data_IF_425215092564
#
_entry.id   IF_425215092564
#
_cell.length_a   1.000
_cell.length_b   1.000
_cell.length_c   1.000
_cell.angle_alpha   90.00
_cell.angle_beta   90.00
_cell.angle_gamma   90.00
#
_symmetry.space_group_name_H-M   'P 1'
#
loop_
_entity.id
_entity.type
_entity.pdbx_description
1 polymer ?
#
# COMPACT_ATOMS: atom_id res chain seq x y z
N UNK A 1 35.07 19.05 44.91
CA UNK A 1 34.57 19.67 44.51
C UNK A 1 35.51 20.03 42.47
N UNK A 2 34.47 19.61 41.77
CA UNK A 2 33.58 19.58 40.76
C UNK A 2 32.88 18.44 40.84
N UNK A 3 31.63 18.47 40.68
CA UNK A 3 30.58 17.29 39.95
C UNK A 3 30.22 18.26 38.55
N UNK A 4 30.57 17.77 37.53
CA UNK A 4 30.10 17.86 35.76
C UNK A 4 28.60 17.41 36.04
N UNK A 5 27.62 18.36 36.05
CA UNK A 5 26.62 18.71 35.78
C UNK A 5 26.15 19.10 34.56
N UNK A 6 25.65 18.06 33.82
CA UNK A 6 25.16 18.56 32.16
C UNK A 6 24.25 17.65 31.75
N UNK A 7 23.48 16.66 32.37
CA UNK A 7 21.73 16.86 32.56
C UNK A 7 21.56 17.05 30.77
N UNK A 8 21.18 16.04 30.41
CA UNK A 8 19.63 16.06 29.71
C UNK A 8 19.30 16.69 28.97
N UNK A 9 19.39 16.79 27.32
CA UNK A 9 18.46 17.04 26.00
C UNK A 9 18.42 15.91 24.91
N UNK A 10 18.20 14.70 25.66
CA UNK A 10 18.91 13.39 24.47
C UNK A 10 17.70 12.54 24.52
N UNK A 11 16.68 12.72 25.78
CA UNK A 11 15.55 11.92 26.05
C UNK A 11 13.69 12.21 25.59
N UNK A 12 14.21 13.41 24.86
CA UNK A 12 12.70 13.65 24.47
C UNK A 12 12.02 13.84 23.06
N UNK A 13 12.88 12.67 22.22
CA UNK A 13 12.33 12.39 20.71
C UNK A 13 11.83 11.24 19.87
N UNK A 14 11.75 10.17 20.91
CA UNK A 14 11.48 8.89 20.56
C UNK A 14 10.62 8.45 21.08
N UNK A 15 9.10 8.81 21.53
CA UNK A 15 7.76 8.71 21.67
C UNK A 15 6.71 8.22 20.87
N UNK A 16 7.26 8.72 19.87
CA UNK A 16 5.99 8.78 18.68
C UNK A 16 6.57 7.34 17.10
N UNK A 17 5.49 6.40 17.80
CA UNK A 17 4.78 5.46 17.38
C UNK A 17 6.68 4.17 16.43
N UNK A 18 7.16 4.07 17.57
CA UNK A 18 7.59 2.69 16.86
C UNK A 18 6.55 1.67 17.01
N UNK A 19 6.36 1.20 15.21
CA UNK A 19 5.32 -0.46 15.60
C UNK A 19 6.07 -0.99 16.32
N UNK A 20 5.75 -1.52 17.47
CA UNK A 20 6.63 -2.65 18.03
C UNK A 20 6.86 -4.18 16.58
N UNK A 21 8.39 -4.11 17.38
CA UNK A 21 9.14 -5.27 15.92
C UNK A 21 7.94 -6.43 16.33
N UNK A 22 7.41 -6.48 17.32
CA UNK A 22 6.74 -7.83 17.52
C UNK A 22 5.40 -8.00 16.64
N UNK A 23 4.80 -6.61 16.16
CA UNK A 23 3.83 -6.23 15.16
C UNK A 23 3.91 -6.40 13.32
N UNK A 24 5.40 -6.49 13.46
CA UNK A 24 6.09 -6.19 11.90
C UNK A 24 6.12 -8.01 11.57
N UNK A 25 6.31 -9.08 12.73
CA UNK A 25 6.89 -9.79 13.14
C UNK A 25 5.42 -10.49 12.72
N UNK A 26 4.13 -10.44 13.26
CA UNK A 26 2.87 -10.96 13.10
C UNK A 26 2.74 -10.67 11.94
N UNK A 27 2.42 -9.12 10.94
CA UNK A 27 2.27 -9.14 9.92
C UNK A 27 2.70 -9.90 8.40
N UNK A 28 4.42 -10.23 9.24
CA UNK A 28 4.81 -11.26 8.19
C UNK A 28 4.49 -12.65 7.82
N UNK A 29 4.30 -12.90 9.39
CA UNK A 29 3.99 -14.27 9.62
C UNK A 29 2.80 -14.35 8.95
N UNK A 30 1.26 -13.98 9.03
CA UNK A 30 0.25 -13.38 8.10
C UNK A 30 0.30 -13.75 6.88
N UNK A 31 1.75 -12.82 6.18
CA UNK A 31 1.90 -12.57 4.54
C UNK A 31 2.25 -13.78 4.25
N UNK A 32 2.91 -14.38 5.10
CA UNK A 32 3.48 -16.24 4.84
C UNK A 32 2.88 -17.30 4.20
N UNK A 33 1.02 -17.01 4.62
CA UNK A 33 0.29 -18.42 4.67
C UNK A 33 -0.45 -17.82 3.63
N UNK A 34 -0.65 -16.34 3.06
CA UNK A 34 -1.31 -16.64 1.56
C UNK A 34 -0.45 -16.52 0.61
N UNK A 35 -0.95 -17.78 -0.03
CA UNK A 35 -0.44 -18.16 -1.36
C UNK A 35 0.08 -17.26 -2.58
N UNK A 36 1.19 -17.15 -3.13
CA UNK A 36 0.97 -16.67 -4.76
C UNK A 36 0.27 -16.89 -5.40
N UNK A 37 0.00 -15.83 -6.24
CA UNK A 37 -1.44 -16.02 -7.46
C UNK A 37 -0.51 -16.36 -8.66
N UNK A 38 -1.03 -17.19 -9.43
CA UNK A 38 -0.54 -17.56 -11.09
C UNK A 38 -1.17 -16.53 -12.05
N UNK A 39 -0.66 -16.40 -13.24
CA UNK A 39 -1.34 -15.57 -13.72
C UNK A 39 -2.63 -15.77 -14.64
N UNK A 40 -2.75 -17.38 -14.25
CA UNK A 40 -4.83 -17.86 -14.25
C UNK A 40 -5.52 -17.38 -13.27
N UNK A 41 -4.50 -17.44 -11.87
CA UNK A 41 -5.50 -16.84 -10.87
C UNK A 41 -5.70 -15.49 -11.09
N UNK A 42 -4.85 -14.58 -11.58
CA UNK A 42 -4.70 -13.23 -11.15
C UNK A 42 -5.92 -12.77 -13.04
N UNK A 43 -6.12 -13.22 -13.63
CA UNK A 43 -7.00 -13.30 -14.57
C UNK A 43 -8.53 -13.95 -13.80
N UNK A 44 -8.55 -14.63 -13.24
CA UNK A 44 -9.93 -15.02 -12.75
C UNK A 44 -10.09 -13.98 -11.81
N UNK A 45 -8.80 -13.42 -10.75
CA UNK A 45 -9.72 -13.09 -9.73
C UNK A 45 -10.23 -11.74 -10.50
N UNK A 46 -9.85 -11.27 -11.19
CA UNK A 46 -9.77 -10.04 -11.78
C UNK A 46 -11.39 -9.73 -12.93
N UNK A 47 -11.33 -11.07 -13.06
CA UNK A 47 -13.01 -11.00 -13.71
C UNK A 47 -13.95 -11.16 -12.48
N UNK A 48 -13.97 -11.41 -11.54
CA UNK A 48 -14.62 -11.67 -10.34
C UNK A 48 -14.96 -10.48 -9.73
N UNK A 49 -13.54 -9.42 -9.69
CA UNK A 49 -13.55 -8.53 -9.19
C UNK A 49 -14.35 -6.79 -9.98
N UNK A 50 -14.42 -7.18 -11.16
CA UNK A 50 -14.99 -6.75 -12.06
C UNK A 50 -16.86 -6.71 -12.46
N UNK A 51 -17.08 -7.97 -12.19
CA UNK A 51 -18.49 -8.36 -12.47
C UNK A 51 -18.71 -7.79 -10.81
N UNK A 52 -18.31 -8.21 -9.66
CA UNK A 52 -18.47 -7.40 -8.20
C UNK A 52 -18.76 -6.08 -8.27
N UNK A 53 -17.71 -5.37 -9.08
CA UNK A 53 -17.80 -3.74 -8.91
C UNK A 53 -18.98 -3.72 -9.88
N UNK A 54 -19.63 -4.06 -11.04
CA UNK A 54 -20.42 -3.94 -11.79
C UNK A 54 -22.03 -3.99 -10.75
N UNK A 55 -22.09 -5.26 -9.94
CA UNK A 55 -22.97 -5.36 -9.37
C UNK A 55 -23.31 -4.43 -7.99
N UNK A 56 -22.36 -3.92 -7.61
CA UNK A 56 -22.10 -2.70 -6.59
C UNK A 56 -22.73 -1.63 -7.31
N UNK A 57 -22.24 -0.71 -8.22
CA UNK A 57 -22.74 -0.59 -9.08
C UNK A 57 -24.09 -0.34 -9.45
N UNK A 58 -25.00 -1.57 -10.00
CA UNK A 58 -26.37 -1.70 -10.18
C UNK A 58 -27.31 -1.51 -8.53
N UNK A 59 -26.34 -1.87 -7.53
CA UNK A 59 -27.42 -1.99 -6.57
C UNK A 59 -27.75 -0.18 -5.66
N UNK A 60 -26.21 0.54 -5.99
CA UNK A 60 -25.94 1.58 -5.67
C UNK A 60 -26.89 2.43 -6.69
N UNK A 61 -26.85 2.56 -7.87
CA UNK A 61 -28.35 3.13 -9.06
C UNK A 61 -29.41 2.67 -8.99
N UNK A 62 -30.16 1.78 -7.67
CA UNK A 62 -31.01 1.30 -7.47
C UNK A 62 -31.75 0.71 -8.54
N UNK A 63 -31.11 -0.22 -9.32
CA UNK A 63 -31.53 -0.73 -10.31
C UNK A 63 -32.74 -1.93 -9.96
N UNK A 64 -33.51 -2.36 -10.98
CA UNK A 64 -34.57 -2.94 -10.77
C UNK A 64 -34.14 -4.68 -10.91
N UNK A 65 -33.24 -5.33 -10.44
CA UNK A 65 -32.53 -6.56 -10.50
C UNK A 65 -32.78 -7.54 -9.84
N UNK A 66 -32.42 -8.34 -9.71
CA UNK A 66 -33.09 -9.35 -8.59
C UNK A 66 -31.31 -8.97 -7.27
N UNK A 67 -31.92 -8.22 -6.29
CA UNK A 67 -31.12 -7.43 -5.45
C UNK A 67 -30.24 -8.85 -4.42
N UNK A 68 -30.41 -9.65 -4.05
CA UNK A 68 -29.63 -10.29 -3.49
C UNK A 68 -28.93 -11.19 -3.87
N UNK A 69 -29.18 -11.76 -5.17
CA UNK A 69 -27.99 -11.80 -6.05
C UNK A 69 -26.85 -10.94 -6.62
N UNK A 70 -27.38 -9.90 -6.44
CA UNK A 70 -26.77 -8.19 -7.28
C UNK A 70 -25.90 -8.07 -5.84
N UNK A 71 -26.29 -8.45 -4.32
CA UNK A 71 -25.35 -8.52 -2.96
C UNK A 71 -24.61 -9.85 -2.96
N UNK A 72 -24.88 -10.70 -3.26
CA UNK A 72 -23.97 -12.18 -3.47
C UNK A 72 -22.92 -11.31 -4.36
N UNK A 73 -22.82 -11.30 -5.74
CA UNK A 73 -22.05 -10.89 -6.29
C UNK A 73 -21.24 -9.59 -6.23
N UNK A 74 -21.57 -8.95 -5.56
CA UNK A 74 -20.69 -7.39 -4.90
C UNK A 74 -19.83 -8.15 -3.70
N UNK A 75 -20.22 -9.18 -2.99
CA UNK A 75 -19.26 -9.87 -1.76
C UNK A 75 -18.74 -10.70 -2.61
N UNK A 76 -18.91 -11.19 -3.48
CA UNK A 76 -17.46 -12.24 -4.43
C UNK A 76 -16.88 -11.50 -4.08
N UNK A 77 -16.98 -10.18 -5.95
CA UNK A 77 -15.72 -9.51 -6.00
C UNK A 77 -15.28 -8.75 -4.71
N UNK A 78 -15.76 -8.28 -3.71
CA UNK A 78 -15.22 -7.69 -2.70
C UNK A 78 -13.82 -9.01 -2.04
N UNK A 79 -14.54 -10.10 -1.49
CA UNK A 79 -13.74 -11.46 -1.52
C UNK A 79 -12.47 -11.40 -2.23
N UNK A 80 -12.86 -11.27 -3.40
CA UNK A 80 -12.38 -11.49 -4.78
C UNK A 80 -10.88 -10.33 -4.36
N UNK A 81 -10.71 -9.18 -4.31
CA UNK A 81 -10.12 -8.08 -4.47
C UNK A 81 -9.42 -8.36 -3.10
N UNK A 82 -9.82 -8.90 -2.23
CA UNK A 82 -8.84 -8.70 -1.25
C UNK A 82 -7.78 -9.72 -0.67
N UNK A 83 -8.82 -10.90 -1.42
CA UNK A 83 -7.74 -11.99 -1.88
C UNK A 83 -6.30 -11.69 -2.64
N UNK A 84 -6.85 -11.06 -3.96
CA UNK A 84 -5.79 -10.11 -4.67
C UNK A 84 -4.65 -9.30 -4.20
N UNK A 85 -4.99 -8.41 -3.15
CA UNK A 85 -4.66 -7.30 -2.41
C UNK A 85 -3.34 -8.25 -1.18
N UNK A 86 -3.97 -9.38 -1.05
CA UNK A 86 -3.60 -10.07 0.58
C UNK A 86 -2.35 -10.73 -0.23
N UNK A 87 -2.33 -11.79 -1.20
CA UNK A 87 -1.61 -12.35 -2.25
C UNK A 87 -0.06 -11.34 -2.76
N UNK A 88 -0.47 -9.90 -2.72
CA UNK A 88 0.51 -9.28 -3.33
C UNK A 88 1.38 -8.17 -1.99
N UNK A 89 1.10 -8.25 -0.96
CA UNK A 89 1.72 -7.56 0.03
C UNK A 89 2.86 -7.66 0.20
N UNK A 90 3.56 -9.29 -0.30
CA UNK A 90 5.05 -9.63 -0.30
C UNK A 90 5.84 -8.90 -0.71
N UNK A 91 4.77 -8.23 -2.34
CA UNK A 91 5.51 -7.55 -3.18
C UNK A 91 5.89 -5.87 -2.71
N UNK A 92 4.69 -5.77 -2.03
CA UNK A 92 5.35 -3.86 -1.46
C UNK A 92 6.16 -4.15 -0.45
N UNK A 93 6.40 -5.53 0.58
CA UNK A 93 7.50 -5.14 1.71
C UNK A 93 8.77 -5.15 0.52
N UNK A 94 8.83 -6.13 0.02
CA UNK A 94 10.30 -6.00 -1.14
C UNK A 94 10.40 -4.91 -1.54
N UNK A 95 9.40 -4.13 -1.93
CA UNK A 95 9.87 -2.45 -2.89
C UNK A 95 9.93 -1.54 -1.91
N UNK A 96 9.37 -1.82 -0.54
CA UNK A 96 9.31 -0.52 0.70
C UNK A 96 11.08 -0.59 1.38
N UNK A 97 11.43 -2.20 1.20
CA UNK A 97 12.56 -2.63 1.77
C UNK A 97 14.11 -1.36 1.08
N UNK A 98 13.40 -1.46 0.00
CA UNK A 98 14.70 -0.76 -1.14
C UNK A 98 14.75 1.03 -0.83
N UNK A 99 13.34 1.01 -0.26
CA UNK A 99 13.39 2.58 0.42
C UNK A 99 14.17 2.96 1.96
N UNK A 100 14.00 2.01 2.79
CA UNK A 100 14.06 2.17 4.17
C UNK A 100 15.40 2.89 4.65
N UNK A 101 16.36 2.74 3.15
CA UNK A 101 17.81 2.89 3.50
C UNK A 101 18.35 4.38 3.30
N UNK A 102 17.39 4.86 2.41
CA UNK A 102 17.52 6.53 2.33
C UNK A 102 16.29 6.82 2.84
N UNK A 103 15.42 6.77 2.85
CA UNK A 103 14.13 7.74 3.82
C UNK A 103 14.55 8.11 5.49
N UNK A 104 13.52 8.93 5.86
CA UNK A 104 13.70 9.13 7.25
C UNK A 104 12.45 8.12 7.77
N UNK A 105 11.12 7.90 6.93
CA UNK A 105 10.35 7.29 7.74
C UNK A 105 11.12 5.36 7.63
N UNK A 106 10.31 5.06 8.06
CA UNK A 106 9.96 3.76 8.83
C UNK A 106 9.75 2.43 7.83
N UNK A 107 10.17 1.12 8.01
CA UNK A 107 9.66 0.53 7.20
C UNK A 107 8.16 0.35 7.03
N UNK A 108 7.43 0.39 8.54
CA UNK A 108 5.62 -0.10 8.58
C UNK A 108 5.56 1.39 7.73
N UNK A 109 6.04 2.70 7.62
CA UNK A 109 5.29 3.96 7.22
C UNK A 109 5.58 3.75 5.43
N UNK A 110 6.50 3.26 5.66
CA UNK A 110 6.39 2.84 3.49
C UNK A 110 6.12 1.68 3.02
N UNK A 111 5.66 0.76 4.16
CA UNK A 111 5.13 -0.72 3.45
C UNK A 111 3.43 0.22 3.85
N UNK A 112 2.96 0.80 4.28
CA UNK A 112 1.67 1.84 4.49
C UNK A 112 1.32 2.49 3.16
N UNK A 113 2.44 3.03 2.67
CA UNK A 113 2.16 3.55 1.45
C UNK A 113 2.11 2.89 0.44
N UNK A 114 3.11 2.27 0.52
CA UNK A 114 3.19 1.24 -0.82
C UNK A 114 1.74 0.44 -0.89
N UNK A 115 1.61 0.16 0.26
CA UNK A 115 -0.26 -0.52 0.25
C UNK A 115 -1.46 0.24 -0.36
N UNK A 116 -1.40 1.71 -0.05
CA UNK A 116 -2.15 2.68 -0.51
C UNK A 116 -1.54 2.25 -2.38
N UNK A 117 -0.52 2.58 -2.65
CA UNK A 117 -0.10 2.18 -3.83
C UNK A 117 -0.86 1.10 -4.71
N UNK A 118 -0.87 -0.30 -3.88
CA UNK A 118 -1.17 -1.80 -4.52
C UNK A 118 -2.33 -1.53 -4.28
N UNK A 119 -3.28 -1.15 -3.25
CA UNK A 119 -4.94 -1.06 -3.77
C UNK A 119 -5.21 -0.42 -5.33
N UNK A 120 -4.73 0.75 -5.11
CA UNK A 120 -4.90 1.53 -6.31
C UNK A 120 -4.18 0.57 -8.07
N UNK A 121 -3.38 -0.16 -7.74
CA UNK A 121 -3.25 -1.27 -8.71
C UNK A 121 -3.89 -2.01 -8.80
N UNK A 122 -4.46 -2.49 -7.73
CA UNK A 122 -5.43 -3.79 -8.02
C UNK A 122 -7.09 -3.31 -8.89
N UNK A 123 -7.16 -2.27 -8.45
CA UNK A 123 -8.70 -1.08 -8.25
C UNK A 123 -8.32 -1.09 -10.42
N UNK A 124 -7.37 -0.59 -11.02
CA UNK A 124 -7.07 -0.20 -12.24
C UNK A 124 -6.40 -1.07 -12.94
N UNK A 125 -6.23 -2.58 -12.66
CA UNK A 125 -5.66 -3.60 -13.25
C UNK A 125 -6.59 -3.93 -14.36
N UNK A 126 -5.83 -4.00 -15.58
CA UNK A 126 -6.24 -5.06 -16.48
C UNK A 126 -5.69 -6.06 -17.31
N UNK A 127 -6.25 -7.21 -16.82
CA UNK A 127 -5.71 -8.18 -17.15
C UNK A 127 -5.62 -9.01 -19.31
N UNK A 128 -6.29 -8.00 -19.95
CA UNK A 128 -7.09 -7.87 -21.43
C UNK A 128 -5.39 -7.85 -21.69
N UNK A 129 -4.49 -7.11 -21.09
CA UNK A 129 -3.43 -6.14 -21.74
C UNK A 129 -2.22 -7.53 -21.72
N UNK A 130 -2.40 -8.48 -20.73
CA UNK A 130 -1.70 -9.91 -21.06
C UNK A 130 0.06 -9.71 -20.65
N UNK A 131 -0.20 -9.04 -20.02
CA UNK A 131 0.93 -8.89 -18.78
C UNK A 131 0.77 -8.83 -17.30
N UNK A 132 1.88 -9.52 -16.68
CA UNK A 132 1.83 -10.18 -15.21
C UNK A 132 1.76 -8.26 -14.13
N UNK A 133 0.57 -9.26 -13.25
CA UNK A 133 0.23 -7.98 -12.30
C UNK A 133 1.46 -7.68 -11.82
N UNK A 134 2.59 -7.80 -10.97
CA UNK A 134 3.33 -7.37 -10.65
C UNK A 134 4.14 -6.51 -11.21
N UNK A 135 4.02 -6.41 -12.56
CA UNK A 135 4.97 -5.71 -13.84
C UNK A 135 4.28 -4.29 -13.34
N UNK A 136 3.07 -4.25 -13.42
CA UNK A 136 2.16 -2.87 -13.23
C UNK A 136 1.74 -2.49 -11.74
N UNK A 137 1.92 -3.42 -11.11
CA UNK A 137 1.57 -2.54 -9.47
C UNK A 137 3.03 -2.39 -9.03
N UNK A 138 4.55 -2.86 -9.81
CA UNK A 138 5.79 -1.95 -8.79
C UNK A 138 5.40 -0.42 -9.00
N UNK A 139 4.96 -0.24 -10.64
CA UNK A 139 5.13 1.13 -10.02
C UNK A 139 4.62 2.45 -9.62
N UNK A 140 3.00 1.69 -9.23
CA UNK A 140 2.18 2.10 -8.18
C UNK A 140 2.30 2.57 -6.77
N UNK A 141 3.15 1.44 -6.61
CA UNK A 141 3.61 0.76 -5.21
C UNK A 141 4.91 1.86 -5.23
N UNK A 142 6.00 2.03 -5.88
CA UNK A 142 6.70 2.62 -6.01
C UNK A 142 6.62 4.34 -5.60
N UNK A 143 5.40 4.89 -6.74
CA UNK A 143 4.98 6.19 -6.69
C UNK A 143 4.40 6.43 -5.47
N UNK A 144 3.45 5.35 -4.92
CA UNK A 144 2.84 5.99 -3.55
C UNK A 144 3.78 6.43 -2.45
N UNK A 145 4.99 4.73 -2.24
CA UNK A 145 6.15 5.49 -1.58
C UNK A 145 6.51 6.86 -1.79
N UNK A 146 7.42 6.94 -2.92
CA UNK A 146 7.63 8.57 -2.94
C UNK A 146 6.62 10.01 -2.63
N UNK A 147 5.68 9.76 -3.09
CA UNK A 147 4.53 10.61 -2.50
C UNK A 147 5.12 10.64 -0.72
N UNK A 148 4.30 9.88 -0.45
CA UNK A 148 4.66 9.89 1.29
C UNK A 148 5.71 9.95 1.51
N UNK A 149 6.83 9.67 1.22
CA UNK A 149 8.09 10.36 1.56
C UNK A 149 7.98 12.01 1.57
N UNK A 150 7.95 12.29 0.09
CA UNK A 150 7.96 13.66 -0.31
C UNK A 150 7.16 14.26 1.49
N UNK A 151 6.03 14.13 1.11
CA UNK A 151 4.91 14.45 2.01
C UNK A 151 5.30 14.43 3.70
N UNK A 152 5.89 13.31 3.99
CA UNK A 152 6.48 13.30 5.28
C UNK A 152 7.23 13.92 6.02
N UNK A 153 8.86 14.26 5.00
CA UNK A 153 10.07 14.89 5.02
C UNK A 153 9.66 16.11 5.53
N UNK A 154 8.63 16.60 5.95
CA UNK A 154 8.49 18.53 6.16
C UNK A 154 7.41 18.64 7.23
N UNK A 155 7.50 19.47 8.15
CA UNK A 155 6.47 19.41 9.37
C UNK A 155 5.51 20.84 8.00
N UNK A 156 6.02 21.26 7.46
CA UNK A 156 4.89 22.17 6.25
C UNK A 156 4.77 21.62 4.94
N UNK A 157 3.43 21.08 4.80
CA UNK A 157 3.43 20.01 3.32
C UNK A 157 3.05 21.18 2.62
N UNK A 158 4.32 20.78 1.15
CA UNK A 158 4.57 21.02 0.36
C UNK A 158 4.28 20.44 -1.18
N UNK A 159 3.43 21.43 -2.29
CA UNK A 159 2.95 20.90 -3.69
C UNK A 159 4.00 20.12 -3.93
N UNK A 160 3.97 18.72 -4.52
CA UNK A 160 5.14 17.99 -4.79
C UNK A 160 5.49 18.63 -5.98
N UNK A 161 5.29 19.27 -7.00
CA UNK A 161 5.97 20.11 -8.33
C UNK A 161 7.17 20.78 -7.18
N UNK A 162 6.66 21.75 -6.15
CA UNK A 162 7.69 22.02 -5.85
C UNK A 162 8.84 21.46 -4.97
N UNK A 163 8.76 20.08 -4.78
CA UNK A 163 9.79 19.43 -4.01
C UNK A 163 10.58 19.07 -5.41
N UNK A 164 10.11 18.52 -6.42
CA UNK A 164 11.36 18.30 -7.39
C UNK A 164 12.10 19.28 -7.84
N UNK A 165 11.86 20.55 -7.38
CA UNK A 165 12.42 21.47 -8.20
C UNK A 165 13.85 21.87 -6.88
N UNK A 166 13.36 21.45 -5.96
CA UNK A 166 14.28 21.16 -4.56
C UNK A 166 15.10 20.40 -4.45
N UNK A 167 15.11 19.13 -4.87
CA UNK A 167 15.91 18.23 -5.12
C UNK A 167 16.95 18.16 -6.49
N UNK A 168 16.54 19.02 -7.57
CA UNK A 168 17.58 19.35 -8.25
C UNK A 168 18.34 20.32 -8.05
N UNK A 169 18.40 20.94 -7.21
CA UNK A 169 19.51 22.46 -6.66
C UNK A 169 20.68 21.49 -5.82
N UNK A 170 20.03 20.41 -5.33
CA UNK A 170 21.14 20.69 -4.37
C UNK A 170 21.97 19.44 -5.09
N UNK A 171 22.12 18.85 -6.39
CA UNK A 171 23.05 17.98 -6.86
C UNK A 171 24.11 18.97 -8.16
#
# INVERSE_FOLDING_TARGET
MYVNRSTSLREGRSAMMNVPEDLLDLYFSELGKVRLLTAADEVRLAKTIEAGREAQEMLDAGGTGDRDELARLAREGQMAFDHFVAANLRLVVSVAAQFSKRSTLDLGELIQEGNLGLLRAVEKFDWRRGYKFSTYATWWIRQAIQRGVAGSERTIRLPVALHDALVKVRA
#
